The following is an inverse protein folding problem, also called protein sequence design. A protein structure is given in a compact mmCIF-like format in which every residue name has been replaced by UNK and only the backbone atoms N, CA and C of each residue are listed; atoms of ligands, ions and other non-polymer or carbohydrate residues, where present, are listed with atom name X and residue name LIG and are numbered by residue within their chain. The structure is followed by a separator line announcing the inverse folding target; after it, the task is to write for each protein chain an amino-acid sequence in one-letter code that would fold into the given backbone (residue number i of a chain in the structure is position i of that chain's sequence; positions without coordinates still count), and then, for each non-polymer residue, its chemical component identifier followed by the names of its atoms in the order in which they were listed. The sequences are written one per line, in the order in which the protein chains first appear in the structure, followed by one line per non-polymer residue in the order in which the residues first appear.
data_IF_728138460758
#
_entry.id   IF_728138460758
#
_cell.length_a   1.000
_cell.length_b   1.000
_cell.length_c   1.000
_cell.angle_alpha   90.00
_cell.angle_beta   90.00
_cell.angle_gamma   90.00
#
_symmetry.space_group_name_H-M   'P 1'
#
loop_
_entity.id
_entity.type
_entity.pdbx_description
1 polymer ?
#
# COMPACT_ATOMS: atom_id res chain seq x y z
N UNK A 1 -2.29 31.64 26.24
CA UNK A 1 -1.41 30.76 25.54
C UNK A 1 -1.03 29.91 24.36
N UNK A 2 -2.91 30.09 23.68
CA UNK A 2 -2.76 29.27 22.11
C UNK A 2 -3.07 29.63 21.27
N UNK A 3 -2.72 30.92 21.01
CA UNK A 3 -2.24 31.50 19.58
C UNK A 3 -0.65 31.38 18.75
N UNK A 4 -0.35 31.59 19.64
CA UNK A 4 1.33 31.03 19.52
C UNK A 4 1.70 29.95 18.72
N UNK A 5 1.62 28.89 19.65
CA UNK A 5 1.80 27.58 19.34
C UNK A 5 1.12 26.88 18.02
N UNK A 6 -0.26 27.49 17.87
CA UNK A 6 -0.63 27.45 16.44
C UNK A 6 -0.60 27.43 15.45
N UNK A 7 0.30 28.72 15.74
CA UNK A 7 1.15 29.45 14.62
C UNK A 7 2.15 29.15 13.84
N UNK A 8 3.15 28.33 15.24
CA UNK A 8 4.16 27.99 14.95
C UNK A 8 4.06 26.57 14.04
N UNK A 9 3.12 26.04 14.93
CA UNK A 9 2.95 24.56 13.86
C UNK A 9 2.10 24.70 12.69
N UNK A 10 1.83 25.77 12.35
CA UNK A 10 1.27 26.48 11.00
C UNK A 10 2.45 26.65 9.96
N UNK A 11 3.41 27.75 10.40
CA UNK A 11 4.64 27.87 9.82
C UNK A 11 5.58 26.44 9.54
N UNK A 12 5.68 25.73 10.55
CA UNK A 12 6.77 24.25 10.29
C UNK A 12 5.57 23.20 9.72
N UNK A 13 4.61 23.01 9.59
CA UNK A 13 3.87 22.61 8.43
C UNK A 13 4.02 23.25 6.90
N UNK A 14 3.94 24.33 6.86
CA UNK A 14 4.28 25.08 6.00
C UNK A 14 5.68 24.63 5.17
N UNK A 15 6.78 25.26 5.91
CA UNK A 15 8.47 25.21 5.98
C UNK A 15 8.32 23.17 5.33
N UNK A 16 7.87 22.61 6.08
CA UNK A 16 7.94 21.13 5.71
C UNK A 16 7.24 20.93 4.10
N UNK A 17 6.03 21.88 4.19
CA UNK A 17 5.71 21.08 2.60
C UNK A 17 5.93 21.87 1.76
N UNK A 18 6.69 23.22 1.89
CA UNK A 18 7.42 23.89 0.97
C UNK A 18 8.53 23.98 0.49
N UNK A 19 9.59 23.51 1.74
CA UNK A 19 11.15 23.27 1.50
C UNK A 19 11.67 22.31 1.93
N UNK A 20 11.15 21.24 3.14
CA UNK A 20 11.55 19.78 2.89
C UNK A 20 11.06 19.15 1.76
N UNK A 21 10.06 18.93 1.47
CA UNK A 21 9.35 18.32 0.29
C UNK A 21 10.13 18.31 -0.89
N UNK A 22 10.42 19.32 -1.86
CA UNK A 22 10.78 19.56 -3.36
C UNK A 22 12.45 18.81 -2.92
N UNK A 23 13.13 19.27 -2.00
CA UNK A 23 14.25 18.66 -1.47
C UNK A 23 14.53 17.35 -1.67
N UNK A 24 13.74 16.82 -0.62
CA UNK A 24 13.52 15.22 -0.60
C UNK A 24 13.15 14.88 -2.15
N UNK A 25 12.19 15.03 -2.70
CA UNK A 25 12.20 14.55 -4.03
C UNK A 25 13.22 14.60 -5.20
N UNK A 26 13.89 16.14 -5.43
CA UNK A 26 15.16 16.38 -5.71
C UNK A 26 16.18 15.56 -5.76
N UNK A 27 16.62 15.07 -4.06
CA UNK A 27 17.07 14.13 -3.82
C UNK A 27 16.69 12.74 -4.70
N UNK A 28 16.13 11.94 -4.19
CA UNK A 28 15.06 11.16 -4.36
C UNK A 28 15.55 10.65 -6.19
N UNK A 29 15.07 11.79 -7.01
CA UNK A 29 14.98 11.70 -8.49
C UNK A 29 16.67 11.89 -8.91
N UNK A 30 17.51 12.43 -8.30
CA UNK A 30 19.58 12.29 -8.13
C UNK A 30 20.05 10.65 -7.75
N UNK A 31 19.26 10.01 -6.92
CA UNK A 31 19.70 8.85 -6.35
C UNK A 31 19.14 7.41 -6.35
N UNK A 32 17.49 7.93 -7.19
CA UNK A 32 17.16 6.65 -7.34
C UNK A 32 18.13 5.70 -8.49
N UNK A 33 18.39 4.29 -8.44
CA UNK A 33 18.64 3.77 -9.53
C UNK A 33 17.95 2.71 -10.11
N UNK A 34 17.52 2.60 -11.70
CA UNK A 34 16.56 2.12 -11.87
C UNK A 34 17.74 0.65 -12.17
N UNK A 35 17.04 -0.56 -11.57
CA UNK A 35 17.58 -2.12 -11.63
C UNK A 35 16.99 -2.66 -13.05
N UNK A 36 15.81 -2.85 -13.57
CA UNK A 36 15.60 -3.58 -14.10
C UNK A 36 14.08 -3.60 -14.68
N UNK A 37 13.79 -4.04 -15.87
CA UNK A 37 12.76 -3.66 -16.42
C UNK A 37 12.11 -2.37 -17.71
N UNK A 38 11.20 -1.84 -17.93
CA UNK A 38 11.00 -0.89 -18.77
C UNK A 38 10.27 0.33 -18.19
N UNK A 39 11.42 1.37 -18.54
CA UNK A 39 11.24 2.97 -18.03
C UNK A 39 10.02 3.83 -18.14
N UNK A 40 9.34 3.36 -19.35
CA UNK A 40 8.03 4.00 -19.69
C UNK A 40 6.98 2.33 -19.95
N UNK A 41 5.40 2.62 -19.38
CA UNK A 41 5.09 1.66 -18.97
C UNK A 41 3.41 2.12 -19.78
N UNK A 42 3.26 2.07 -21.05
CA UNK A 42 1.93 2.48 -21.40
C UNK A 42 0.67 1.73 -21.05
N UNK A 43 -0.73 1.89 -20.13
CA UNK A 43 -1.02 1.07 -20.12
C UNK A 43 -3.10 2.27 -20.56
N UNK A 44 -3.99 1.45 -20.67
CA UNK A 44 -5.28 1.67 -20.91
C UNK A 44 -6.33 1.96 -19.64
N UNK A 45 -7.37 2.82 -19.93
CA UNK A 45 -8.27 3.27 -18.66
C UNK A 45 -8.88 2.11 -18.00
N UNK A 46 -8.48 0.77 -18.88
CA UNK A 46 -9.18 -0.52 -17.96
C UNK A 46 -8.11 -1.51 -17.70
N UNK A 47 -7.16 -0.42 -17.52
CA UNK A 47 -5.93 -1.51 -16.98
C UNK A 47 -4.93 -0.33 -15.80
N UNK A 48 -4.71 -0.75 -14.94
CA UNK A 48 -3.96 -0.66 -13.72
C UNK A 48 -2.35 -0.75 -13.53
N UNK A 49 -1.93 -0.50 -12.88
CA UNK A 49 -0.19 -0.50 -12.37
C UNK A 49 -0.22 -0.33 -11.06
N UNK A 50 0.50 -1.74 -10.41
CA UNK A 50 0.56 -1.67 -9.26
C UNK A 50 2.04 -0.98 -8.82
N UNK A 51 2.04 -0.03 -7.82
CA UNK A 51 3.45 0.37 -7.33
C UNK A 51 3.60 0.23 -5.97
N UNK A 52 4.79 -0.53 -5.71
CA UNK A 52 4.82 -1.09 -4.48
C UNK A 52 6.08 -0.66 -3.72
N UNK A 53 6.67 -0.45 -2.44
CA UNK A 53 7.46 -0.12 -1.70
C UNK A 53 7.72 -0.88 -0.82
N UNK A 54 9.03 -1.16 -1.01
CA UNK A 54 9.52 -2.53 -0.52
C UNK A 54 11.17 -2.64 0.42
N UNK A 55 11.25 -3.64 1.32
CA UNK A 55 12.44 -3.80 1.75
C UNK A 55 12.63 -4.91 2.70
N UNK A 56 13.11 -6.33 2.32
CA UNK A 56 13.62 -7.58 3.19
C UNK A 56 12.25 -8.02 2.76
N UNK A 57 11.43 -8.35 1.40
CA UNK A 57 10.08 -8.80 1.15
C UNK A 57 10.66 -10.39 0.41
N UNK A 58 11.16 -10.90 0.81
CA UNK A 58 11.91 -12.32 0.32
C UNK A 58 10.85 -13.11 0.02
N UNK A 59 10.21 -13.49 1.63
CA UNK A 59 9.05 -13.98 1.99
C UNK A 59 7.84 -14.08 0.93
N UNK A 60 7.48 -12.83 0.31
CA UNK A 60 6.03 -12.36 -0.17
C UNK A 60 6.12 -12.05 -2.07
N UNK A 61 7.42 -11.81 -2.12
CA UNK A 61 7.40 -11.31 -3.46
C UNK A 61 6.88 -12.50 -4.84
N UNK A 62 7.53 -13.72 -4.61
CA UNK A 62 6.83 -14.73 -5.29
C UNK A 62 5.23 -14.46 -5.29
N UNK A 63 4.57 -14.51 -4.04
CA UNK A 63 3.47 -14.66 -3.69
C UNK A 63 2.34 -13.22 -4.19
N UNK A 64 3.16 -12.14 -4.12
CA UNK A 64 3.06 -10.78 -4.56
C UNK A 64 3.29 -10.77 -6.32
N UNK A 65 3.70 -11.28 -6.93
CA UNK A 65 4.02 -11.32 -8.06
C UNK A 65 3.13 -12.06 -8.71
N UNK A 66 2.95 -13.53 -8.53
CA UNK A 66 1.77 -14.30 -8.64
C UNK A 66 0.50 -13.68 -8.67
N UNK A 67 0.48 -13.09 -7.93
CA UNK A 67 -1.40 -12.95 -7.68
C UNK A 67 -1.69 -11.60 -8.25
N UNK A 68 -0.99 -10.81 -8.76
CA UNK A 68 -1.03 -9.92 -9.82
C UNK A 68 -1.34 -10.37 -11.12
N UNK A 69 -0.33 -10.96 -11.56
CA UNK A 69 -0.31 -11.35 -12.59
C UNK A 69 -1.93 -11.86 -13.34
N UNK A 70 -1.87 -13.07 -11.82
CA UNK A 70 -3.45 -13.73 -11.91
C UNK A 70 -4.38 -13.07 -11.81
N UNK A 71 -4.36 -11.33 -11.14
CA UNK A 71 -6.06 -10.91 -11.38
C UNK A 71 -5.99 -9.61 -12.56
N UNK A 72 -5.11 -9.66 -13.34
CA UNK A 72 -4.18 -9.36 -14.57
C UNK A 72 -4.10 -7.98 -15.03
N UNK A 73 -3.19 -7.30 -13.58
CA UNK A 73 -2.60 -6.23 -13.51
C UNK A 73 -1.77 -5.93 -14.71
N UNK A 74 -1.76 -4.44 -15.47
CA UNK A 74 -0.61 -4.48 -16.48
C UNK A 74 1.15 -5.18 -16.16
N UNK A 75 1.12 -4.26 -15.25
CA UNK A 75 2.64 -4.00 -14.89
C UNK A 75 2.98 -3.58 -13.24
N UNK A 76 4.00 -4.35 -12.60
CA UNK A 76 4.13 -3.78 -11.13
C UNK A 76 5.10 -2.91 -11.16
N UNK A 77 5.49 -2.07 -10.26
CA UNK A 77 6.30 -1.32 -10.03
C UNK A 77 6.79 -1.39 -8.48
N UNK A 78 7.97 -1.79 -8.37
CA UNK A 78 8.71 -2.43 -7.23
C UNK A 78 10.21 -1.33 -7.07
N UNK A 79 9.81 -0.73 -5.87
CA UNK A 79 11.11 0.06 -5.40
C UNK A 79 11.25 -0.34 -4.12
N UNK A 80 12.60 -1.22 -4.45
CA UNK A 80 13.45 -1.56 -3.18
C UNK A 80 14.43 -0.34 -2.50
N UNK A 81 13.57 -0.25 -0.96
CA UNK A 81 14.63 0.25 -0.35
C UNK A 81 15.79 -0.25 0.54
N UNK A 82 16.34 -0.92 -0.27
CA UNK A 82 18.09 -1.50 0.21
C UNK A 82 17.74 -3.08 0.61
N UNK A 83 16.77 -3.71 0.30
CA UNK A 83 16.84 -5.17 0.71
C UNK A 83 18.43 -5.60 0.39
N UNK A 84 18.68 -6.59 1.18
CA UNK A 84 19.61 -7.54 1.56
C UNK A 84 19.75 -8.89 1.39
N UNK A 85 18.23 -9.48 1.24
CA UNK A 85 17.91 -10.77 0.87
C UNK A 85 17.29 -10.90 -0.68
N UNK A 86 17.05 -11.76 -1.36
CA UNK A 86 16.79 -12.60 -2.42
C UNK A 86 15.70 -11.61 -3.12
N UNK A 87 14.53 -10.42 -2.73
CA UNK A 87 13.63 -9.72 -2.92
C UNK A 87 13.72 -9.60 -4.34
N UNK A 88 15.00 -8.83 -4.92
CA UNK A 88 15.13 -8.65 -6.22
C UNK A 88 15.34 -9.28 -6.70
N UNK A 89 16.81 -10.54 -6.94
CA UNK A 89 16.60 -11.61 -7.67
C UNK A 89 15.37 -12.33 -7.98
N UNK A 90 14.38 -12.53 -7.26
CA UNK A 90 13.08 -13.27 -7.04
C UNK A 90 12.34 -12.21 -8.19
N UNK A 91 11.87 -11.00 -7.70
CA UNK A 91 11.18 -9.83 -8.43
C UNK A 91 11.69 -9.99 -10.07
N UNK A 92 12.95 -9.83 -10.40
CA UNK A 92 13.30 -9.50 -11.83
C UNK A 92 12.97 -11.26 -12.48
N UNK A 93 12.73 -12.33 -12.39
CA UNK A 93 12.16 -13.70 -12.57
C UNK A 93 10.66 -13.30 -13.29
N UNK A 94 9.85 -11.95 -13.13
CA UNK A 94 8.81 -11.95 -13.60
C UNK A 94 8.67 -11.20 -14.86
N UNK A 95 7.91 -10.73 -16.19
CA UNK A 95 7.74 -10.53 -17.00
C UNK A 95 7.61 -8.81 -17.31
N UNK A 96 6.69 -8.51 -16.60
CA UNK A 96 5.92 -7.35 -16.10
C UNK A 96 6.36 -6.70 -15.14
N UNK A 97 7.13 -6.69 -14.85
CA UNK A 97 7.82 -5.76 -13.23
C UNK A 97 9.03 -4.63 -14.13
N UNK A 98 8.54 -3.24 -13.37
CA UNK A 98 9.90 -2.48 -13.37
C UNK A 98 10.48 -2.68 -11.35
N UNK A 99 11.73 -2.84 -11.79
CA UNK A 99 12.60 -2.37 -10.08
C UNK A 99 12.93 -1.01 -10.37
N UNK A 100 12.86 -0.34 -9.07
CA UNK A 100 13.84 0.57 -8.79
C UNK A 100 14.49 0.22 -7.50
N UNK A 101 15.29 1.03 -6.96
CA UNK A 101 16.49 0.92 -5.88
C UNK A 101 16.63 2.27 -5.47
N UNK A 102 16.32 2.81 -4.00
CA UNK A 102 16.67 3.79 -2.91
C UNK A 102 17.80 2.94 -1.94
N UNK A 103 18.67 3.70 -1.98
CA UNK A 103 19.26 3.51 -0.50
C UNK A 103 19.35 4.74 0.75
N UNK A 104 18.42 5.75 0.23
CA UNK A 104 17.89 6.71 0.92
C UNK A 104 16.85 6.10 2.59
N UNK A 105 17.45 6.73 3.94
CA UNK A 105 16.48 6.63 4.92
C UNK A 105 15.33 6.71 5.01
N UNK A 106 14.66 5.38 4.96
CA UNK A 106 13.27 4.61 4.84
C UNK A 106 12.27 5.81 5.93
N UNK A 107 12.76 6.30 6.66
CA UNK A 107 12.18 6.93 8.26
C UNK A 107 12.13 8.15 7.96
N UNK A 108 13.23 8.76 7.06
CA UNK A 108 12.57 10.07 6.49
C UNK A 108 11.86 10.43 5.42
N UNK A 109 12.60 9.27 4.54
CA UNK A 109 11.73 9.15 2.70
C UNK A 109 10.40 8.51 2.61
N UNK A 110 10.04 7.86 3.42
CA UNK A 110 8.92 7.02 3.10
C UNK A 110 7.75 7.56 2.41
N UNK A 111 7.29 8.86 2.71
CA UNK A 111 6.43 9.51 2.03
C UNK A 111 6.84 10.05 0.76
N UNK A 112 7.84 10.49 0.88
CA UNK A 112 8.73 11.01 -0.25
C UNK A 112 9.07 10.10 -1.90
N UNK A 113 9.17 8.90 -1.07
CA UNK A 113 9.35 7.60 -2.23
C UNK A 113 8.32 7.28 -2.32
N UNK A 114 7.30 7.04 -1.85
CA UNK A 114 5.79 6.69 -1.91
C UNK A 114 5.43 7.46 -3.58
N UNK A 115 5.68 8.94 -2.97
CA UNK A 115 4.88 10.08 -3.72
C UNK A 115 5.81 9.87 -5.27
N UNK A 116 6.98 9.88 -5.57
CA UNK A 116 7.70 9.64 -6.44
C UNK A 116 7.13 8.66 -7.74
N UNK A 117 7.43 7.15 -6.38
CA UNK A 117 6.56 6.30 -7.53
C UNK A 117 5.31 6.73 -8.11
N UNK A 118 4.19 7.25 -7.34
CA UNK A 118 2.91 7.64 -7.83
C UNK A 118 3.19 8.92 -8.90
N UNK A 119 4.00 9.61 -8.49
CA UNK A 119 4.23 10.50 -9.87
C UNK A 119 4.62 10.14 -10.99
N UNK A 120 5.86 9.15 -10.66
CA UNK A 120 6.78 8.63 -11.92
C UNK A 120 5.71 7.56 -12.91
N UNK A 121 5.36 7.14 -12.51
CA UNK A 121 4.41 5.68 -13.08
C UNK A 121 2.71 6.28 -13.21
N UNK A 122 2.42 7.08 -12.47
CA UNK A 122 0.98 7.39 -12.30
C UNK A 122 0.43 8.05 -13.81
N UNK A 123 -0.12 7.97 -14.59
CA UNK A 123 -0.70 8.18 -16.03
C UNK A 123 -1.95 9.50 -15.45
N UNK A 124 -1.68 10.34 -15.89
CA UNK A 124 -3.20 11.29 -16.06
C UNK A 124 -4.47 9.98 -16.87
N UNK A 125 -5.41 10.51 -15.92
CA UNK A 125 -7.03 9.48 -16.17
C UNK A 125 -6.41 8.45 -15.69
N UNK A 126 -5.58 7.24 -15.20
CA UNK A 126 -5.57 6.23 -15.25
C UNK A 126 -5.69 5.40 -13.87
N UNK A 127 -5.97 4.34 -13.37
CA UNK A 127 -5.91 3.78 -12.61
C UNK A 127 -4.18 3.25 -11.56
N UNK A 128 -4.03 3.31 -10.42
CA UNK A 128 -2.93 3.20 -10.08
C UNK A 128 -3.58 2.25 -8.79
N UNK A 129 -2.59 1.04 -8.19
CA UNK A 129 -2.76 0.70 -6.99
C UNK A 129 -1.75 0.82 -6.40
N UNK A 130 -1.95 1.27 -5.24
CA UNK A 130 -0.43 1.51 -3.98
C UNK A 130 -0.54 0.45 -2.73
N UNK A 131 0.65 -0.86 -2.48
CA UNK A 131 0.11 -1.58 -1.86
C UNK A 131 1.58 -1.97 -1.25
N UNK A 132 1.67 -2.46 0.09
CA UNK A 132 2.68 -3.46 0.25
C UNK A 132 2.91 -4.28 0.01
N UNK A 133 4.20 -5.13 0.44
CA UNK A 133 4.58 -6.04 -0.10
C UNK A 133 3.75 -7.41 0.40
N UNK A 134 3.43 -7.24 1.49
CA UNK A 134 2.67 -7.97 2.49
C UNK A 134 1.25 -8.31 2.37
N UNK A 135 0.67 -7.20 0.94
CA UNK A 135 -0.57 -6.95 0.61
C UNK A 135 -1.06 -7.66 -0.43
N UNK A 136 -2.25 -8.14 -0.30
CA UNK A 136 -3.05 -8.94 -2.10
C UNK A 136 -4.33 -8.06 -2.19
N UNK A 137 -4.28 -7.33 -2.80
CA UNK A 137 -5.56 -7.09 -3.27
C UNK A 137 -7.14 -8.17 -3.96
N UNK A 138 -8.17 -8.07 -3.09
CA UNK A 138 -9.11 -8.84 -3.54
C UNK A 138 -10.58 -7.88 -3.81
N UNK A 139 -11.01 -7.67 -4.90
CA UNK A 139 -12.51 -7.01 -5.27
C UNK A 139 -14.07 -7.96 -5.02
N UNK A 140 -14.35 -6.80 -5.29
CA UNK A 140 -16.06 -8.53 -5.43
C UNK A 140 -16.15 -8.75 -6.73
N UNK A 141 -16.35 -10.35 -6.68
CA UNK A 141 -16.76 -10.93 -8.04
C UNK A 141 -15.28 -11.16 -8.91
N UNK A 142 -14.28 -10.77 -8.18
CA UNK A 142 -12.47 -11.69 -8.98
C UNK A 142 -12.67 -12.34 -9.68
N UNK A 143 -13.41 -13.84 -8.92
CA UNK A 143 -13.30 -14.74 -9.26
C UNK A 143 -14.24 -15.40 -11.04
N UNK A 144 -15.21 -13.73 -11.37
CA UNK A 144 -16.16 -13.95 -12.36
C UNK A 144 -16.52 -12.59 -13.27
N UNK A 145 -15.63 -11.74 -12.63
CA UNK A 145 -15.57 -10.24 -13.41
C UNK A 145 -13.58 -10.22 -13.48
N UNK A 146 -13.53 -9.58 -14.35
CA UNK A 146 -11.97 -9.84 -15.00
C UNK A 146 -11.53 -8.01 -14.44
N UNK A 147 -10.29 -7.70 -14.02
CA UNK A 147 -10.18 -6.68 -13.58
C UNK A 147 -10.30 -5.44 -14.80
N UNK A 148 -9.82 -5.55 -16.12
CA UNK A 148 -10.71 -4.88 -16.90
C UNK A 148 -12.21 -4.48 -16.68
N UNK A 149 -13.19 -5.12 -16.50
CA UNK A 149 -14.60 -4.84 -16.16
C UNK A 149 -14.95 -4.47 -14.92
N UNK A 150 -14.28 -4.97 -13.99
CA UNK A 150 -14.26 -4.20 -12.70
C UNK A 150 -13.47 -2.64 -12.58
N UNK A 151 -12.54 -2.11 -13.43
CA UNK A 151 -12.12 -1.08 -13.87
C UNK A 151 -13.40 0.01 -14.11
N UNK A 152 -13.64 -0.96 -15.53
CA UNK A 152 -14.50 -0.29 -16.46
C UNK A 152 -15.83 0.04 -15.77
N UNK A 153 -16.39 -0.53 -14.49
CA UNK A 153 -17.30 -0.34 -13.81
C UNK A 153 -17.10 0.85 -12.82
N UNK A 154 -16.22 0.50 -12.71
CA UNK A 154 -15.60 2.14 -11.51
C UNK A 154 -15.79 3.32 -12.53
N UNK A 155 -15.35 3.46 -13.96
CA UNK A 155 -15.25 4.37 -14.33
C UNK A 155 -16.78 4.81 -14.80
N UNK A 156 -17.42 3.94 -15.14
CA UNK A 156 -18.85 4.10 -15.90
C UNK A 156 -19.58 4.56 -14.37
N UNK A 157 -19.64 4.27 -13.65
CA UNK A 157 -20.31 4.84 -12.15
C UNK A 157 -19.38 6.22 -11.73
N UNK A 158 -18.24 6.55 -12.39
CA UNK A 158 -17.65 7.80 -12.27
C UNK A 158 -16.72 7.71 -10.31
N UNK A 159 -16.99 6.37 -10.38
CA UNK A 159 -15.96 6.59 -9.17
C UNK A 159 -14.09 6.72 -9.38
N UNK A 160 -13.40 7.14 -8.30
CA UNK A 160 -12.37 7.77 -8.78
C UNK A 160 -11.58 6.82 -7.41
N UNK A 161 -12.00 6.03 -6.43
CA UNK A 161 -11.27 5.60 -5.36
C UNK A 161 -11.92 4.05 -5.06
N UNK A 162 -11.48 3.06 -4.54
CA UNK A 162 -11.99 1.83 -3.97
C UNK A 162 -11.51 1.77 -2.67
N UNK A 163 -11.83 1.78 -1.38
CA UNK A 163 -11.89 1.66 -0.21
C UNK A 163 -11.53 -0.02 0.15
N UNK A 164 -10.16 -0.52 0.54
CA UNK A 164 -10.23 -1.72 0.83
C UNK A 164 -10.08 -2.04 2.69
N UNK A 165 -10.54 -2.98 2.90
CA UNK A 165 -10.69 -3.17 3.97
C UNK A 165 -9.23 -4.40 4.50
N UNK A 166 -8.10 -4.37 5.22
CA UNK A 166 -7.42 -4.98 5.46
C UNK A 166 -7.70 -5.79 6.13
N UNK A 167 -7.35 -7.23 5.95
CA UNK A 167 -7.79 -8.55 6.78
C UNK A 167 -6.06 -9.17 7.01
N UNK A 168 -6.13 -9.14 8.49
CA UNK A 168 -4.90 -9.62 8.81
C UNK A 168 -5.21 -10.97 8.23
N UNK A 169 -3.99 -12.10 7.87
CA UNK A 169 -3.98 -13.38 7.27
C UNK A 169 -3.15 -14.18 8.28
N UNK A 170 -3.40 -15.20 9.07
CA UNK A 170 -2.58 -16.36 9.47
C UNK A 170 -2.61 -17.53 8.95
N UNK A 171 -1.35 -18.37 9.81
CA UNK A 171 -1.95 -19.92 9.27
C UNK A 171 -2.36 -20.47 10.83
N UNK A 172 -2.61 -21.78 10.84
CA UNK A 172 -3.75 -22.51 12.17
C UNK A 172 -2.33 -22.98 13.01
N UNK A 173 -1.10 -22.15 13.05
CA UNK A 173 -0.14 -22.45 13.96
C UNK A 173 0.21 -21.32 14.63
N UNK A 174 0.31 -21.28 15.87
CA UNK A 174 1.19 -20.25 16.48
C UNK A 174 2.20 -19.64 15.72
N UNK A 175 2.97 -18.78 16.30
CA UNK A 175 4.01 -17.88 15.12
C UNK A 175 5.06 -18.49 15.61
N UNK A 176 5.19 -18.98 16.80
CA UNK A 176 6.71 -19.65 17.11
C UNK A 176 6.76 -21.10 16.51
N UNK A 177 6.03 -21.27 15.64
CA UNK A 177 5.74 -23.00 15.03
C UNK A 177 5.63 -22.91 14.00
N UNK A 178 5.40 -21.76 13.32
CA UNK A 178 5.43 -21.14 11.66
C UNK A 178 6.73 -21.13 11.06
N UNK A 179 6.36 -21.91 9.94
CA UNK A 179 7.61 -22.32 8.95
C UNK A 179 6.74 -21.75 7.54
N UNK A 180 7.84 -20.37 7.42
CA UNK A 180 7.65 -20.12 5.85
C UNK A 180 8.49 -20.17 4.91
N UNK A 181 8.38 -20.66 3.35
CA UNK A 181 8.92 -20.70 2.33
C UNK A 181 9.07 -19.69 1.35
N UNK A 182 9.59 -19.35 0.67
CA UNK A 182 9.90 -18.30 -0.51
C UNK A 182 8.37 -19.00 -1.87
N UNK A 183 8.28 -19.97 -1.75
CA UNK A 183 7.00 -20.30 -2.58
C UNK A 183 6.27 -20.94 -2.36
N UNK A 184 5.88 -20.40 -0.96
CA UNK A 184 4.43 -20.68 -0.30
C UNK A 184 3.32 -20.16 -0.97
N UNK A 185 1.87 -20.49 -1.26
CA UNK A 185 1.36 -20.00 -1.32
C UNK A 185 0.39 -19.49 -0.30
N UNK A 186 0.67 -18.41 0.01
CA UNK A 186 0.26 -17.37 0.78
C UNK A 186 -1.47 -17.32 1.47
N UNK A 187 -2.13 -17.69 0.25
CA UNK A 187 -3.02 -17.61 0.36
C UNK A 187 -4.13 -18.70 0.73
N UNK A 188 -3.07 -20.25 -0.02
CA UNK A 188 -3.78 -21.36 0.28
C UNK A 188 -3.15 -21.85 2.39
N UNK A 189 -2.06 -21.16 2.40
CA UNK A 189 -1.81 -21.42 3.84
C UNK A 189 -1.72 -20.41 5.06
N UNK A 190 -1.86 -19.44 4.67
CA UNK A 190 -2.32 -18.59 5.84
C UNK A 190 -3.78 -17.89 5.19
N UNK A 191 -5.11 -18.66 5.56
CA UNK A 191 -5.90 -18.41 5.26
C UNK A 191 -7.18 -18.19 6.64
N UNK A 192 -6.66 -18.50 7.78
CA UNK A 192 -7.27 -17.95 8.91
C UNK A 192 -7.30 -16.04 9.34
N UNK A 193 -8.34 -15.90 9.91
CA UNK A 193 -8.45 -14.38 10.06
C UNK A 193 -9.22 -14.07 11.40
N UNK A 194 -9.47 -13.14 12.01
CA UNK A 194 -10.22 -13.02 13.11
C UNK A 194 -10.65 -11.50 12.85
N UNK A 195 -11.87 -11.03 13.22
CA UNK A 195 -12.88 -9.93 12.92
C UNK A 195 -13.57 -9.67 14.18
N UNK A 196 -12.87 -10.23 15.09
CA UNK A 196 -13.60 -10.43 16.59
C UNK A 196 -13.59 -8.78 16.82
N UNK A 197 -12.40 -8.37 16.84
CA UNK A 197 -12.25 -6.93 17.42
C UNK A 197 -12.06 -6.16 16.76
N UNK A 198 -12.53 -6.03 15.30
CA UNK A 198 -12.58 -4.68 14.81
C UNK A 198 -13.64 -3.59 15.13
N UNK A 199 -13.33 -2.69 15.65
CA UNK A 199 -13.63 -1.21 15.95
C UNK A 199 -14.29 -0.57 14.45
N UNK A 200 -15.38 -0.52 14.20
CA UNK A 200 -16.23 0.57 13.17
C UNK A 200 -16.78 1.99 13.55
N UNK A 201 -16.39 3.09 12.91
CA UNK A 201 -16.27 4.33 13.42
C UNK A 201 -16.86 5.32 11.56
N UNK A 202 -17.65 5.64 12.04
CA UNK A 202 -17.78 6.73 11.15
C UNK A 202 -16.43 7.46 10.05
N UNK A 203 -16.93 7.43 8.67
CA UNK A 203 -16.35 7.84 8.20
C UNK A 203 -15.84 9.16 7.85
N UNK A 204 -14.02 9.75 8.41
CA UNK A 204 -13.83 10.69 8.91
C UNK A 204 -12.96 11.40 7.82
N UNK A 205 -12.32 10.79 6.53
CA UNK A 205 -11.09 11.40 6.00
C UNK A 205 -12.09 12.74 5.41
N UNK A 206 -11.31 13.73 4.99
CA UNK A 206 -11.57 15.19 4.68
C UNK A 206 -12.07 15.04 3.16
N UNK A 207 -13.30 15.35 2.42
CA UNK A 207 -13.21 15.89 0.96
C UNK A 207 -13.53 14.84 -0.04
N UNK A 208 -13.65 12.74 0.91
CA UNK A 208 -13.95 12.38 -0.33
C UNK A 208 -15.75 12.46 -0.05
N UNK A 209 -16.34 12.11 -0.90
CA UNK A 209 -18.11 11.58 -1.39
C UNK A 209 -17.89 10.05 -1.29
N UNK A 210 -18.59 9.83 -0.33
CA UNK A 210 -18.84 8.31 -0.19
C UNK A 210 -20.49 8.56 -0.51
N UNK A 211 -20.84 7.41 -0.95
CA UNK A 211 -21.96 6.90 -2.03
C UNK A 211 -23.22 6.36 -0.90
N UNK A 212 -22.67 6.03 0.27
CA UNK A 212 -23.62 5.80 1.89
C UNK A 212 -22.81 6.16 2.99
N UNK A 213 -23.29 6.19 4.10
CA UNK A 213 -22.91 6.68 5.19
C UNK A 213 -22.68 4.59 5.85
N UNK A 214 -22.93 3.85 5.31
CA UNK A 214 -22.88 2.54 5.49
C UNK A 214 -21.28 2.50 5.21
N UNK A 215 -20.63 2.65 4.76
CA UNK A 215 -18.96 2.63 4.14
C UNK A 215 -18.12 3.47 5.26
N UNK A 216 -17.77 2.36 6.38
CA UNK A 216 -17.34 3.29 7.67
C UNK A 216 -15.91 2.76 7.47
N UNK A 217 -14.69 3.57 8.67
CA UNK A 217 -13.48 3.28 8.67
C UNK A 217 -13.36 2.46 10.01
N UNK A 218 -12.68 1.54 9.62
CA UNK A 218 -12.02 -0.12 10.13
C UNK A 218 -11.22 0.22 11.03
N UNK A 219 -10.93 -0.35 12.00
CA UNK A 219 -9.31 0.10 13.20
C UNK A 219 -9.27 -1.12 13.80
N UNK A 220 -8.40 -1.65 14.54
CA UNK A 220 -8.56 -2.74 15.90
C UNK A 220 -7.58 -4.50 15.12
N UNK A 221 -8.40 -5.25 14.87
CA UNK A 221 -8.25 -6.44 14.94
C UNK A 221 -7.20 -7.36 15.21
N UNK A 222 -6.64 -8.46 15.18
CA UNK A 222 -5.55 -9.54 15.63
C UNK A 222 -4.54 -7.95 15.88
N UNK A 223 -3.84 -7.50 15.09
CA UNK A 223 -2.55 -6.55 15.97
C UNK A 223 -2.74 -5.84 17.08
N UNK A 224 -4.37 -5.29 17.06
CA UNK A 224 -4.90 -4.20 18.35
C UNK A 224 -4.62 -5.34 19.79
N UNK A 225 -5.44 -6.62 19.25
CA UNK A 225 -4.58 -8.05 20.66
C UNK A 225 -3.69 -8.31 21.14
N UNK A 226 -2.61 -8.46 19.95
CA UNK A 226 -1.13 -8.84 19.98
C UNK A 226 -0.59 -7.80 20.80
N UNK A 227 -0.63 -6.30 20.09
CA UNK A 227 0.30 -5.23 20.27
C UNK A 227 -0.13 -4.55 21.51
N UNK A 228 -1.17 -4.28 21.43
CA UNK A 228 -1.69 -2.73 22.33
C UNK A 228 -3.01 -2.85 22.40
N UNK A 229 -4.25 -4.14 23.45
CA UNK A 229 -5.28 -3.97 23.14
C UNK A 229 -5.77 -2.39 23.45
N UNK A 230 -5.27 -1.47 23.88
CA UNK A 230 -5.55 -0.28 23.98
C UNK A 230 -5.47 1.16 23.12
N UNK A 231 -4.54 0.48 21.94
CA UNK A 231 -4.08 1.58 20.84
C UNK A 231 -5.27 1.45 19.73
N UNK A 232 -5.36 2.45 19.79
CA UNK A 232 -6.57 3.32 18.59
C UNK A 232 -5.84 3.30 17.10
N UNK A 233 -4.62 3.06 17.04
CA UNK A 233 -3.88 3.05 15.66
C UNK A 233 -3.93 2.60 14.40
N UNK A 234 -4.66 0.83 15.12
CA UNK A 234 -4.37 0.29 14.04
C UNK A 234 -5.20 0.19 13.26
N UNK A 235 -5.17 1.27 12.05
CA UNK A 235 -5.99 1.58 10.66
C UNK A 235 -5.95 0.04 10.07
N UNK A 236 -7.13 -0.15 9.98
CA UNK A 236 -7.82 -1.11 8.80
C UNK A 236 -8.57 -0.80 7.55
N UNK A 237 -8.12 0.59 7.46
CA UNK A 237 -9.01 1.34 6.09
C UNK A 237 -8.00 1.84 5.18
N UNK A 238 -8.18 1.21 4.07
CA UNK A 238 -6.76 2.12 2.53
C UNK A 238 -7.97 2.43 1.94
N UNK A 239 -7.46 3.63 1.08
CA UNK A 239 -7.59 3.65 -0.43
C UNK A 239 -6.58 3.06 -1.58
N UNK A 240 -6.31 1.88 -1.60
CA UNK A 240 -5.73 1.56 -2.11
C UNK A 240 -5.16 1.54 -4.00
N UNK A 241 -6.71 1.59 -4.23
CA UNK A 241 -6.79 1.66 -5.78
C UNK A 241 -7.62 2.85 -6.02
N UNK A 242 -6.77 4.20 -6.55
CA UNK A 242 -7.11 4.97 -6.86
C UNK A 242 -6.94 5.63 -8.49
N UNK A 243 -7.71 6.04 -8.68
CA UNK A 243 -7.59 7.42 -10.09
C UNK A 243 -6.59 8.55 -10.02
N UNK A 244 -5.83 8.35 -10.89
CA UNK A 244 -4.97 10.03 -11.05
C UNK A 244 -5.95 11.11 -11.96
N UNK A 245 -6.82 11.46 -11.79
CA UNK A 245 -7.90 12.17 -12.77
C UNK A 245 -7.33 13.83 -12.47
N UNK A 246 -6.47 14.00 -11.67
CA UNK A 246 -5.87 15.29 -11.21
C UNK A 246 -6.75 16.02 -10.27
N UNK A 247 -7.87 15.94 -9.97
CA UNK A 247 -8.50 15.93 -8.40
C UNK A 247 -8.18 15.15 -6.93
N UNK A 248 -7.74 13.73 -7.56
CA UNK A 248 -7.69 12.76 -6.25
C UNK A 248 -6.39 13.07 -5.94
N UNK A 249 -6.10 13.19 -4.86
CA UNK A 249 -4.77 13.56 -4.05
C UNK A 249 -4.14 12.47 -3.19
N UNK A 250 -2.87 12.02 -3.72
CA UNK A 250 -2.68 10.76 -2.34
C UNK A 250 -2.03 11.73 -1.56
N UNK A 251 -2.19 11.10 -0.09
CA UNK A 251 -1.48 12.22 1.06
C UNK A 251 -0.43 11.97 1.38
N UNK A 252 0.21 13.10 1.59
CA UNK A 252 1.88 13.02 1.90
C UNK A 252 2.22 12.71 3.25
N UNK A 253 1.11 12.48 3.79
CA UNK A 253 1.30 12.74 5.50
C UNK A 253 1.00 10.84 6.02
N UNK A 254 0.32 10.31 5.44
CA UNK A 254 -0.62 9.35 5.53
C UNK A 254 -0.27 8.08 3.95
N UNK A 255 -0.26 7.10 3.85
CA UNK A 255 -0.42 6.22 2.66
C UNK A 255 -1.40 5.10 3.26
N UNK A 256 -2.37 5.56 4.13
CA UNK A 256 -3.70 4.49 3.79
C UNK A 256 -4.79 5.62 2.95
N UNK A 257 -4.59 6.73 3.09
CA UNK A 257 -5.95 7.54 2.87
C UNK A 257 -5.42 8.57 0.96
N UNK A 258 -6.28 8.41 0.32
CA UNK A 258 -6.43 9.59 -0.48
C UNK A 258 -7.57 10.80 -0.57
N UNK A 259 -7.19 11.77 -0.80
CA UNK A 259 -8.61 13.19 -0.49
C UNK A 259 -8.86 13.51 -1.94
N UNK A 260 -10.27 13.74 -1.86
CA UNK A 260 -10.55 14.64 -3.20
C UNK A 260 -11.07 13.64 -3.88
N UNK A 261 -11.72 11.97 -3.26
CA UNK A 261 -11.66 11.14 -4.08
C UNK A 261 -13.47 10.91 -4.21
N UNK A 262 -14.15 10.28 -5.52
CA UNK A 262 -15.51 10.26 -5.26
C UNK A 262 -15.29 8.42 -5.39
N UNK A 263 -15.51 7.82 -3.89
CA UNK A 263 -15.27 6.65 -3.56
C UNK A 263 -16.42 5.60 -4.12
N UNK A 264 -15.99 4.52 -4.57
CA UNK A 264 -17.02 3.24 -4.81
C UNK A 264 -17.92 3.06 -4.18
N UNK A 265 -18.86 2.32 -4.73
CA UNK A 265 -20.26 1.80 -3.60
C UNK A 265 -20.09 0.19 -3.54
N UNK A 266 -18.71 -0.18 -3.73
CA UNK A 266 -18.09 -1.27 -3.46
C UNK A 266 -16.93 -1.33 -2.87
N UNK A 267 -16.65 -2.04 -1.62
CA UNK A 267 -15.47 -2.28 -0.91
C UNK A 267 -14.42 -3.33 -1.27
N UNK A 268 -13.41 -3.35 -1.06
CA UNK A 268 -12.48 -4.46 -1.42
C UNK A 268 -11.77 -5.07 0.09
N UNK A 269 -10.84 -6.08 -0.07
CA UNK A 269 -10.44 -6.61 0.57
C UNK A 269 -8.96 -6.72 0.24
N UNK A 270 -7.97 -6.06 1.37
CA UNK A 270 -6.50 -6.53 1.39
C UNK A 270 -6.45 -7.29 2.29
N UNK A 271 -6.07 -8.61 1.59
CA UNK A 271 -5.55 -9.86 2.59
C UNK A 271 -3.64 -9.12 3.43
N UNK A 272 -3.33 -9.52 4.24
CA UNK A 272 -2.45 -8.93 4.59
C UNK A 272 -1.80 -9.52 5.30
N UNK A 273 -0.54 -10.11 5.09
CA UNK A 273 0.35 -11.62 5.40
C UNK A 273 1.15 -11.02 6.40
N UNK A 274 1.20 -10.46 7.68
CA UNK A 274 1.85 -9.63 8.33
C UNK A 274 2.78 -11.03 9.33
N UNK A 275 2.29 -12.03 9.40
CA UNK A 275 2.68 -13.17 10.21
C UNK A 275 3.12 -14.86 9.75
N UNK A 276 4.74 -14.04 9.21
CA UNK A 276 4.66 -14.88 8.36
C UNK A 276 6.11 -15.42 9.83
N UNK A 277 7.01 -16.80 9.24
CA UNK A 277 7.80 -17.22 10.50
C UNK A 277 8.95 -16.27 10.69
N UNK A 278 9.27 -14.88 9.62
CA UNK A 278 10.01 -14.28 10.02
C UNK A 278 9.68 -12.79 10.78
N UNK A 279 8.71 -12.95 10.96
CA UNK A 279 7.48 -11.58 11.70
C UNK A 279 8.88 -10.95 13.06
N UNK A 280 8.77 -12.18 13.77
CA UNK A 280 9.81 -11.48 15.13
C UNK A 280 10.81 -10.68 14.53
N UNK A 281 11.94 -12.00 13.77
CA UNK A 281 12.94 -11.26 13.65
C UNK A 281 13.20 -9.72 12.46
N UNK A 282 12.22 -10.04 11.79
CA UNK A 282 12.19 -8.52 10.79
C UNK A 282 11.09 -7.35 11.91
N UNK A 283 10.73 -7.75 12.82
CA UNK A 283 10.54 -6.77 14.02
C UNK A 283 11.84 -5.92 14.08
N UNK A 284 12.17 -6.67 14.58
CA UNK A 284 13.56 -6.56 15.92
C UNK A 284 14.15 -5.63 14.91
N UNK A 285 14.53 -6.00 13.22
CA UNK A 285 15.60 -5.38 12.62
C UNK A 285 15.00 -3.96 12.19
N UNK A 286 13.88 -3.98 11.92
CA UNK A 286 13.48 -2.57 11.53
C UNK A 286 13.33 -1.69 12.91
N UNK A 287 12.98 -2.05 13.88
CA UNK A 287 13.22 -1.34 15.38
C UNK A 287 14.70 -0.67 15.21
N UNK A 288 15.91 -2.14 15.20
CA UNK A 288 16.83 -1.41 15.14
C UNK A 288 17.82 -0.68 13.78
N UNK A 289 17.37 -0.95 12.83
CA UNK A 289 17.43 0.31 11.55
C UNK A 289 16.56 1.46 11.54
N UNK A 290 15.76 1.81 12.22
CA UNK A 290 14.56 2.83 12.51
C UNK A 290 13.29 2.58 11.50
N UNK A 291 13.44 1.03 10.91
CA UNK A 291 12.97 1.61 9.74
C UNK A 291 11.04 0.67 10.27
N UNK A 292 10.59 1.51 10.86
CA UNK A 292 8.95 1.61 11.42
C UNK A 292 8.00 2.49 11.29
N UNK A 293 6.95 2.85 11.41
CA UNK A 293 5.69 3.74 11.85
C UNK A 293 6.18 4.06 12.97
#
# INVERSE_FOLDING_TARGET
MNGVTKLWGRLLKMWAIYVIRPLQIRQITRTIEHVHGPTEIPYGPDELVVVCLARDGELYVNSFMQHYAELGVKHIVLLDNGSTDQTIPLAQQYPHVTILRSRLPFKRYKMALRHYLIRRFGQANRWLLYVDIDELLDYPHSDRVTLPRFLGYLRAGGYTAVIAYMLDMFSDKPLTAVTSHIDDDLKALYRFYDISDIVRMDYYFPHNQLPTDEIKAYFGGIRRILFDPQATRFVLTKHPLFLLDGRVKPLFVDEHFVRDARVADVTAVLFHYKFLADFAERTVRAIQEENYH
#
